data_IF_960865204002
#
_entry.id   IF_960865204002
#
_cell.length_a   1.000
_cell.length_b   1.000
_cell.length_c   1.000
_cell.angle_alpha   90.00
_cell.angle_beta   90.00
_cell.angle_gamma   90.00
#
_symmetry.space_group_name_H-M   'P 1'
#
loop_
_entity.id
_entity.type
_entity.pdbx_description
1 polymer ?
#
# COMPACT_ATOMS: atom_id res chain seq x y z
N UNK A 1 -13.52 5.81 -6.89
CA UNK A 1 -13.19 7.17 -7.46
C UNK A 1 -11.67 6.67 -7.20
N UNK A 2 -11.23 6.75 -8.39
CA UNK A 2 -9.43 5.90 -8.38
C UNK A 2 -9.24 5.34 -9.83
N UNK A 3 -8.11 6.22 -11.02
CA UNK A 3 -8.07 5.78 -12.35
C UNK A 3 -7.49 7.53 -12.60
N UNK A 4 -5.83 7.32 -12.09
CA UNK A 4 -5.21 8.61 -12.81
C UNK A 4 -5.51 9.37 -14.23
N UNK A 5 -6.98 10.58 -13.84
CA UNK A 5 -7.24 11.07 -15.45
C UNK A 5 -8.22 10.48 -15.98
N UNK A 6 -8.08 9.27 -16.47
CA UNK A 6 -8.73 8.29 -17.27
C UNK A 6 -10.03 8.03 -16.70
N UNK A 7 -10.10 7.93 -15.09
CA UNK A 7 -11.74 7.65 -14.40
C UNK A 7 -12.33 8.63 -14.90
N UNK A 8 -11.85 9.90 -14.75
CA UNK A 8 -12.82 11.14 -14.60
C UNK A 8 -13.47 11.63 -16.41
N UNK A 9 -12.26 11.05 -17.29
CA UNK A 9 -12.71 11.17 -18.82
C UNK A 9 -13.84 10.18 -18.55
N UNK A 10 -13.55 8.54 -18.22
CA UNK A 10 -14.44 7.95 -18.68
C UNK A 10 -15.78 8.28 -17.68
N UNK A 11 -15.66 8.86 -16.50
CA UNK A 11 -16.93 9.30 -16.01
C UNK A 11 -17.97 10.48 -16.70
N UNK A 12 -17.15 11.65 -17.46
CA UNK A 12 -17.67 12.41 -18.40
C UNK A 12 -18.56 11.54 -19.12
N UNK A 13 -17.65 10.77 -20.50
CA UNK A 13 -18.76 9.58 -21.03
C UNK A 13 -19.91 8.83 -20.71
N UNK A 14 -20.18 8.88 -19.30
CA UNK A 14 -20.60 7.87 -18.41
C UNK A 14 -22.35 8.62 -18.11
N UNK A 15 -21.75 10.29 -17.88
CA UNK A 15 -23.01 11.23 -17.28
C UNK A 15 -24.41 10.99 -18.06
N UNK A 16 -24.34 10.81 -19.47
CA UNK A 16 -25.61 10.76 -20.06
C UNK A 16 -26.58 9.46 -19.81
N UNK A 17 -25.39 8.70 -19.73
CA UNK A 17 -25.93 6.97 -19.29
C UNK A 17 -26.77 6.86 -17.74
N UNK A 18 -26.07 7.85 -16.56
CA UNK A 18 -26.47 7.96 -15.33
C UNK A 18 -27.78 9.02 -15.18
N UNK A 19 -28.14 9.61 -15.78
CA UNK A 19 -29.10 10.94 -16.66
C UNK A 19 -30.60 10.13 -16.81
N UNK A 20 -29.75 9.04 -18.05
CA UNK A 20 -31.18 8.17 -18.40
C UNK A 20 -31.39 7.02 -17.54
N UNK A 21 -30.47 6.72 -16.36
CA UNK A 21 -30.61 5.62 -15.46
C UNK A 21 -31.92 6.96 -14.35
N UNK A 22 -31.42 7.87 -14.25
CA UNK A 22 -32.16 8.14 -13.02
C UNK A 22 -33.82 8.68 -13.69
N UNK A 23 -33.80 8.88 -14.72
CA UNK A 23 -35.10 9.55 -15.56
C UNK A 23 -36.06 7.84 -15.73
N UNK A 24 -35.64 7.32 -15.93
CA UNK A 24 -36.09 5.71 -15.71
C UNK A 24 -36.63 4.97 -14.37
N UNK A 25 -36.44 5.87 -13.47
CA UNK A 25 -36.88 4.94 -11.95
C UNK A 25 -38.55 4.71 -12.00
N UNK A 26 -39.59 5.27 -12.60
CA UNK A 26 -40.70 4.99 -13.27
C UNK A 26 -40.92 3.80 -13.46
N UNK A 27 -40.16 3.25 -14.06
CA UNK A 27 -40.00 1.73 -14.94
C UNK A 27 -39.78 0.53 -13.98
N UNK A 28 -38.88 0.86 -12.86
CA UNK A 28 -38.31 0.04 -11.98
C UNK A 28 -39.04 -0.96 -11.28
N UNK A 29 -39.70 -0.57 -11.76
CA UNK A 29 -41.19 -2.20 -10.39
C UNK A 29 -40.98 -3.65 -10.95
N UNK A 30 -40.58 -3.53 -12.16
CA UNK A 30 -40.80 -4.73 -13.10
C UNK A 30 -39.49 -5.86 -13.05
N UNK A 31 -38.41 -5.60 -12.51
CA UNK A 31 -37.21 -6.03 -12.29
C UNK A 31 -36.33 -6.49 -11.52
N UNK A 32 -37.64 -6.48 -10.20
CA UNK A 32 -37.01 -6.83 -8.68
C UNK A 32 -36.91 -7.65 -8.36
N UNK A 33 -36.67 -8.86 -8.98
CA UNK A 33 -36.15 -10.29 -8.91
C UNK A 33 -35.06 -10.76 -9.91
N UNK A 34 -34.31 -9.85 -10.73
CA UNK A 34 -33.54 -10.79 -11.89
C UNK A 34 -32.06 -10.04 -10.98
N UNK A 35 -31.35 -11.45 -11.27
CA UNK A 35 -30.12 -11.18 -10.99
C UNK A 35 -29.27 -10.38 -11.86
N UNK A 36 -28.30 -8.92 -11.69
CA UNK A 36 -27.57 -8.18 -12.25
C UNK A 36 -26.57 -9.03 -13.49
N UNK A 37 -26.62 -9.17 -14.42
CA UNK A 37 -25.42 -9.47 -15.44
C UNK A 37 -23.72 -9.98 -14.96
N UNK A 38 -23.23 -10.64 -14.96
CA UNK A 38 -21.84 -11.23 -14.87
C UNK A 38 -20.72 -9.77 -15.33
N UNK A 39 -19.97 -8.91 -14.77
CA UNK A 39 -19.28 -7.59 -15.27
C UNK A 39 -17.98 -8.63 -15.48
N UNK A 40 -16.97 -8.53 -16.09
CA UNK A 40 -15.80 -9.45 -15.75
C UNK A 40 -14.61 -8.18 -15.03
N UNK A 41 -14.76 -6.95 -16.09
CA UNK A 41 -14.45 -5.32 -15.19
C UNK A 41 -14.32 -5.49 -13.96
N UNK A 42 -15.90 -5.95 -13.23
CA UNK A 42 -16.04 -5.48 -12.35
C UNK A 42 -15.14 -6.82 -11.47
N UNK A 43 -15.60 -7.72 -11.77
CA UNK A 43 -14.52 -9.19 -11.20
C UNK A 43 -13.40 -8.74 -11.10
N UNK A 44 -12.44 -8.46 -11.86
CA UNK A 44 -11.37 -7.54 -12.01
C UNK A 44 -10.82 -6.58 -10.60
N UNK A 45 -11.89 -5.56 -10.94
CA UNK A 45 -11.63 -4.78 -9.98
C UNK A 45 -12.06 -4.95 -8.94
N UNK A 46 -12.46 -5.82 -8.35
CA UNK A 46 -13.01 -6.46 -7.10
C UNK A 46 -11.61 -7.31 -6.29
N UNK A 47 -11.12 -8.43 -7.22
CA UNK A 47 -9.87 -9.15 -7.08
C UNK A 47 -8.47 -7.99 -6.57
N UNK A 48 -8.41 -6.82 -7.36
CA UNK A 48 -7.37 -6.02 -7.44
C UNK A 48 -7.33 -4.96 -6.04
N UNK A 49 -8.55 -4.76 -6.32
CA UNK A 49 -9.01 -3.84 -5.35
C UNK A 49 -8.73 -4.43 -3.49
N UNK A 50 -8.96 -5.58 -3.62
CA UNK A 50 -9.12 -6.34 -2.42
C UNK A 50 -7.82 -6.48 -2.18
N UNK A 51 -6.99 -7.20 -3.03
CA UNK A 51 -5.68 -7.36 -2.69
C UNK A 51 -4.97 -5.96 -2.40
N UNK A 52 -5.19 -5.15 -3.17
CA UNK A 52 -4.59 -3.37 -2.35
C UNK A 52 -4.81 -3.55 -1.10
N UNK A 53 -6.36 -3.66 -0.77
CA UNK A 53 -6.48 -3.74 0.87
C UNK A 53 -5.69 -4.44 2.03
N UNK A 54 -5.52 -6.05 1.30
CA UNK A 54 -4.78 -6.55 2.51
C UNK A 54 -3.03 -6.51 2.07
N UNK A 55 -2.94 -6.16 1.03
CA UNK A 55 -1.62 -5.44 0.97
C UNK A 55 -1.60 -4.49 2.26
N UNK A 56 -2.00 -3.34 2.10
CA UNK A 56 -1.99 -2.30 2.87
C UNK A 56 -2.42 -2.46 4.49
N UNK A 57 -2.93 -3.57 4.57
CA UNK A 57 -3.00 -4.23 6.03
C UNK A 57 -1.98 -4.60 6.47
N UNK A 58 -1.30 -5.71 5.88
CA UNK A 58 -0.10 -6.37 5.65
C UNK A 58 0.87 -5.19 6.04
N UNK A 59 1.00 -4.05 5.62
CA UNK A 59 2.15 -2.89 5.82
C UNK A 59 1.82 -2.05 6.98
N UNK A 60 0.50 -2.24 7.40
CA UNK A 60 0.28 -1.23 8.47
C UNK A 60 -0.58 -1.94 9.42
N UNK A 61 -0.87 -2.59 9.68
CA UNK A 61 -1.73 -3.54 10.93
C UNK A 61 -1.27 -4.84 11.34
N UNK A 62 0.21 -5.47 10.28
CA UNK A 62 0.27 -7.18 11.22
C UNK A 62 1.12 -7.22 12.21
N UNK A 63 1.19 -5.92 13.57
CA UNK A 63 1.86 -5.73 14.77
C UNK A 63 0.38 -6.27 15.12
N UNK A 64 -0.98 -6.34 14.89
CA UNK A 64 -1.76 -7.00 15.64
C UNK A 64 -2.56 -8.00 16.05
N UNK A 65 -3.17 -8.65 17.00
CA UNK A 65 -2.82 -9.77 17.65
C UNK A 65 -3.95 -10.64 16.42
N UNK A 66 -3.73 -11.81 16.23
CA UNK A 66 -4.78 -12.15 15.27
C UNK A 66 -4.93 -11.77 13.96
N UNK A 67 -4.23 -11.21 13.23
CA UNK A 67 -4.28 -10.21 11.87
C UNK A 67 -4.46 -11.38 10.83
N UNK A 68 -3.76 -12.21 10.28
CA UNK A 68 -3.74 -12.88 9.65
C UNK A 68 -5.38 -13.64 9.42
N UNK A 69 -6.08 -13.72 10.83
CA UNK A 69 -7.46 -14.93 10.64
C UNK A 69 -8.19 -14.13 11.34
N UNK A 70 -8.33 -12.45 11.42
CA UNK A 70 -9.48 -11.43 11.19
C UNK A 70 -9.21 -10.58 10.90
N UNK A 71 -8.21 -9.27 10.94
CA UNK A 71 -8.08 -8.36 10.65
C UNK A 71 -7.66 -8.41 9.15
N UNK A 72 -7.02 -9.21 8.52
CA UNK A 72 -6.72 -8.87 7.16
C UNK A 72 -7.41 -9.63 6.49
N UNK A 73 -8.38 -10.38 6.75
CA UNK A 73 -9.88 -10.67 5.55
C UNK A 73 -10.63 -9.94 5.69
N UNK A 74 -11.05 -9.17 6.95
CA UNK A 74 -11.95 -7.98 7.15
C UNK A 74 -11.34 -6.90 6.39
N UNK A 75 -10.18 -6.29 6.07
CA UNK A 75 -9.57 -5.51 5.26
C UNK A 75 -9.66 -5.94 3.83
N UNK A 76 -9.53 -7.24 3.49
CA UNK A 76 -9.85 -7.58 1.67
C UNK A 76 -11.09 -7.97 1.79
N UNK A 77 -12.22 -8.33 2.43
CA UNK A 77 -13.17 -8.01 2.37
C UNK A 77 -14.00 -6.82 1.87
N UNK A 78 -13.70 -6.00 2.83
CA UNK A 78 -13.77 -4.67 2.37
C UNK A 78 -13.48 -3.94 1.18
N UNK A 79 -12.17 -4.00 0.62
CA UNK A 79 -12.19 -3.47 -0.36
C UNK A 79 -13.24 -4.17 -1.68
N UNK A 80 -13.20 -5.86 -1.60
CA UNK A 80 -14.57 -6.39 -2.27
C UNK A 80 -15.44 -5.93 -2.11
N UNK A 81 -15.87 -5.71 -1.04
CA UNK A 81 -17.33 -5.27 -0.92
C UNK A 81 -17.46 -3.72 -1.54
N UNK A 82 -16.41 -2.92 -1.39
CA UNK A 82 -16.78 -1.32 -1.37
C UNK A 82 -16.79 -1.21 -3.32
N UNK A 83 -15.92 -2.21 -3.96
CA UNK A 83 -16.40 -2.54 -5.75
C UNK A 83 -17.24 -3.29 -5.76
N UNK A 84 -17.70 -4.20 -4.80
CA UNK A 84 -19.45 -4.79 -5.59
C UNK A 84 -20.71 -4.08 -4.67
N UNK A 85 -19.96 -3.19 -4.75
CA UNK A 85 -21.04 -1.74 -4.78
C UNK A 85 -20.99 -0.56 -4.71
N UNK A 86 -20.21 -0.37 -6.18
CA UNK A 86 -20.10 0.63 -7.03
C UNK A 86 -21.17 0.55 -8.06
N UNK A 87 -21.72 1.85 -8.15
CA UNK A 87 -23.04 2.18 -9.43
C UNK A 87 -24.76 1.64 -8.52
N UNK A 88 -25.04 0.71 -9.25
CA UNK A 88 -26.75 0.08 -9.24
C UNK A 88 -26.55 -1.28 -8.27
N UNK A 89 -25.36 -2.00 -8.32
CA UNK A 89 -25.42 -2.68 -7.60
C UNK A 89 -24.92 -3.33 -6.51
N UNK A 90 -25.24 -3.93 -5.37
CA UNK A 90 -24.11 -4.22 -4.37
C UNK A 90 -24.37 -5.73 -4.37
N UNK A 91 -23.58 -6.47 -3.62
CA UNK A 91 -23.33 -7.73 -2.84
C UNK A 91 -23.21 -7.45 -1.37
N UNK A 92 -23.90 -8.99 -0.79
CA UNK A 92 -24.32 -9.22 0.86
C UNK A 92 -22.93 -9.58 1.69
N UNK A 93 -22.83 -7.86 2.36
CA UNK A 93 -21.19 -8.29 2.94
C UNK A 93 -20.90 -9.57 3.78
N UNK A 94 -22.15 -10.00 4.63
CA UNK A 94 -21.63 -11.09 5.37
C UNK A 94 -21.03 -11.93 4.89
N UNK A 95 -21.93 -12.39 3.18
CA UNK A 95 -21.17 -14.02 2.63
C UNK A 95 -19.90 -13.38 2.01
N UNK A 96 -19.74 -12.36 1.75
CA UNK A 96 -18.13 -11.63 1.23
C UNK A 96 -17.35 -12.28 2.92
N UNK A 97 -17.44 -11.66 4.23
CA UNK A 97 -17.01 -11.56 5.01
C UNK A 97 -16.41 -13.19 5.56
N UNK A 98 -18.04 -13.84 5.46
CA UNK A 98 -17.62 -15.26 6.26
C UNK A 98 -16.50 -15.79 4.99
N UNK A 99 -16.73 -15.39 3.65
CA UNK A 99 -15.96 -15.91 2.67
C UNK A 99 -14.57 -15.95 2.92
N UNK A 100 -13.86 -14.77 3.44
CA UNK A 100 -12.62 -14.42 3.86
C UNK A 100 -12.40 -14.91 4.79
N UNK A 101 -13.00 -15.02 6.24
CA UNK A 101 -12.40 -15.45 7.40
C UNK A 101 -12.22 -17.04 6.99
N UNK A 102 -13.12 -17.80 5.72
CA UNK A 102 -13.08 -19.04 5.93
C UNK A 102 -11.80 -19.59 5.16
N UNK A 103 -11.35 -18.77 3.96
CA UNK A 103 -10.42 -18.66 3.50
C UNK A 103 -9.20 -18.11 4.06
N UNK A 104 -8.73 -17.30 5.08
CA UNK A 104 -7.80 -17.08 5.82
C UNK A 104 -7.06 -18.18 6.46
N UNK A 105 -7.22 -19.00 6.92
CA UNK A 105 -6.61 -19.90 7.67
C UNK A 105 -6.01 -20.88 6.89
N UNK A 106 -6.19 -21.45 5.84
CA UNK A 106 -5.32 -21.64 4.90
C UNK A 106 -3.96 -21.49 4.71
N UNK A 107 -4.24 -19.85 4.27
CA UNK A 107 -3.09 -19.62 3.93
C UNK A 107 -2.71 -18.56 5.31
N UNK A 108 -2.48 -19.08 6.45
CA UNK A 108 -2.10 -18.35 7.68
C UNK A 108 -0.46 -17.82 7.67
N UNK A 109 -0.08 -16.92 7.95
CA UNK A 109 1.26 -16.35 7.83
C UNK A 109 2.14 -16.41 6.80
N UNK A 110 1.31 -16.29 5.28
CA UNK A 110 1.71 -16.24 4.27
C UNK A 110 1.34 -14.79 3.84
N UNK A 111 2.53 -13.91 2.94
CA UNK A 111 2.65 -12.71 2.53
C UNK A 111 1.47 -12.77 1.51
N UNK A 112 1.42 -13.98 0.67
CA UNK A 112 0.65 -14.24 -0.30
C UNK A 112 -0.93 -14.26 0.09
N UNK A 113 -1.17 -14.33 1.25
CA UNK A 113 -2.82 -14.54 1.53
C UNK A 113 -3.49 -13.72 0.93
N UNK A 114 -3.20 -12.12 0.59
CA UNK A 114 -4.39 -11.47 0.23
C UNK A 114 -5.17 -11.70 -0.97
N UNK A 115 -4.13 -12.42 -1.78
CA UNK A 115 -4.32 -13.08 -3.22
C UNK A 115 -5.92 -13.99 -3.17
N UNK A 116 -5.83 -15.30 -2.83
CA UNK A 116 -6.65 -16.21 -2.37
C UNK A 116 -8.12 -15.85 -1.96
N UNK A 117 -7.62 -14.90 -0.63
CA UNK A 117 -8.63 -14.31 0.22
C UNK A 117 -9.60 -13.42 -0.60
N UNK A 118 -9.07 -12.75 -1.16
CA UNK A 118 -9.66 -11.49 -2.63
C UNK A 118 -10.47 -12.43 -3.60
N UNK A 119 -9.93 -13.55 -4.42
CA UNK A 119 -10.61 -14.08 -5.06
C UNK A 119 -11.69 -15.20 -4.41
N UNK A 120 -11.44 -15.96 -3.39
CA UNK A 120 -12.93 -16.56 -3.20
C UNK A 120 -14.07 -15.28 -2.62
N UNK A 121 -13.51 -13.86 -2.12
CA UNK A 121 -14.42 -12.98 -1.26
C UNK A 121 -15.12 -12.41 -2.93
N UNK A 122 -14.45 -12.25 -4.38
CA UNK A 122 -14.86 -11.94 -5.50
C UNK A 122 -15.82 -12.72 -6.18
N UNK A 123 -15.23 -13.95 -5.66
CA UNK A 123 -16.68 -15.30 -6.54
C UNK A 123 -17.93 -15.20 -5.77
N UNK A 124 -17.36 -14.82 -4.45
CA UNK A 124 -18.84 -15.15 -3.31
C UNK A 124 -19.47 -13.67 -3.43
N UNK A 125 -19.03 -12.72 -4.06
CA UNK A 125 -19.74 -11.42 -4.64
C UNK A 125 -20.46 -11.31 -5.84
N UNK A 126 -20.14 -12.13 -6.75
CA UNK A 126 -20.66 -12.36 -7.77
C UNK A 126 -21.36 -13.82 -7.45
N UNK A 127 -21.39 -14.27 -7.17
CA UNK A 127 -22.25 -15.24 -6.48
C UNK A 127 -23.54 -14.99 -5.84
N UNK A 128 -23.35 -13.94 -4.85
CA UNK A 128 -24.71 -12.99 -4.36
C UNK A 128 -24.63 -11.66 -4.32
N UNK A 129 -24.74 -11.32 -5.75
CA UNK A 129 -25.12 -9.78 -6.61
C UNK A 129 -26.48 -9.65 -6.46
N UNK A 130 -27.27 -8.07 -6.22
CA UNK A 130 -28.23 -7.83 -6.07
C UNK A 130 -27.98 -6.72 -6.27
N UNK A 131 -29.33 -6.13 -7.18
CA UNK A 131 -29.78 -4.31 -7.19
C UNK A 131 -29.58 -3.96 -6.05
N UNK A 132 -29.72 -2.73 -5.37
CA UNK A 132 -29.61 -2.05 -4.54
C UNK A 132 -31.06 -1.34 -4.52
N UNK A 133 -31.46 -1.11 -3.14
CA UNK A 133 -33.12 -1.02 -3.19
C UNK A 133 -33.16 0.68 -3.47
N UNK A 134 -33.62 0.82 -3.98
CA UNK A 134 -34.14 2.44 -3.81
C UNK A 134 -33.78 3.30 -2.78
N UNK A 135 -33.07 4.34 -2.46
CA UNK A 135 -33.60 4.89 -1.32
C UNK A 135 -34.33 5.63 -1.10
N UNK A 136 -35.45 5.17 0.05
CA UNK A 136 -36.76 5.98 0.26
C UNK A 136 -36.57 7.08 1.05
N UNK A 137 -35.74 7.68 1.39
CA UNK A 137 -34.56 8.91 2.16
C UNK A 137 -34.54 10.26 1.08
N UNK A 138 -34.67 11.28 1.52
CA UNK A 138 -33.88 12.17 0.63
C UNK A 138 -32.84 12.16 0.82
N UNK A 139 -32.04 12.85 -0.32
CA UNK A 139 -30.61 12.97 -0.27
C UNK A 139 -30.02 13.76 1.10
N UNK A 140 -29.53 12.72 1.56
CA UNK A 140 -28.17 13.61 2.83
C UNK A 140 -27.53 14.83 2.29
N UNK A 141 -27.30 15.72 3.20
CA UNK A 141 -27.06 17.12 2.33
C UNK A 141 -25.75 16.68 2.31
N UNK A 142 -24.94 17.69 1.30
CA UNK A 142 -23.37 17.74 1.23
C UNK A 142 -22.71 17.68 1.34
N UNK A 143 -22.71 18.83 2.60
CA UNK A 143 -21.50 18.45 3.62
C UNK A 143 -21.22 17.55 4.21
N UNK A 144 -22.19 16.93 4.69
CA UNK A 144 -21.36 15.64 5.50
C UNK A 144 -21.28 14.59 4.96
N UNK A 145 -21.55 14.55 3.60
CA UNK A 145 -21.08 13.70 2.42
C UNK A 145 -19.52 13.83 2.02
N UNK A 146 -19.51 14.97 1.94
CA UNK A 146 -17.68 15.62 1.71
C UNK A 146 -17.18 15.33 2.99
N UNK A 147 -17.14 15.52 4.37
CA UNK A 147 -16.81 15.18 5.25
C UNK A 147 -16.41 13.40 5.57
N UNK A 148 -17.13 12.75 5.22
CA UNK A 148 -17.37 11.41 5.34
C UNK A 148 -16.19 10.84 4.17
N UNK A 149 -16.52 11.84 3.05
CA UNK A 149 -15.46 11.25 1.65
C UNK A 149 -13.69 12.14 1.99
N UNK A 150 -13.65 12.96 2.98
CA UNK A 150 -12.57 13.32 2.79
C UNK A 150 -12.01 12.63 4.35
N UNK A 151 -12.73 12.11 5.67
CA UNK A 151 -12.39 11.30 6.10
C UNK A 151 -11.91 10.08 5.97
N UNK A 152 -12.71 9.25 4.97
CA UNK A 152 -12.15 8.37 4.30
C UNK A 152 -10.91 8.02 3.23
N UNK A 153 -10.80 9.56 2.82
CA UNK A 153 -8.95 9.89 2.22
C UNK A 153 -8.36 9.47 3.01
N UNK A 154 -8.30 10.38 4.66
CA UNK A 154 -7.34 10.25 4.77
C UNK A 154 -7.33 9.47 5.66
N UNK A 155 -8.27 9.03 5.91
CA UNK A 155 -7.64 7.30 6.83
C UNK A 155 -7.23 6.32 5.91
N UNK A 156 -6.94 6.63 4.68
CA UNK A 156 -6.61 5.91 3.64
C UNK A 156 -4.82 6.31 3.30
N UNK A 157 -4.79 7.73 2.72
CA UNK A 157 -3.83 8.57 2.60
C UNK A 157 -2.89 8.58 4.03
N UNK A 158 -3.46 8.68 4.78
CA UNK A 158 -2.67 8.97 6.35
C UNK A 158 -1.42 7.86 6.21
N UNK A 159 -2.05 6.70 6.56
CA UNK A 159 -1.06 5.27 6.81
C UNK A 159 -0.26 4.77 5.78
N UNK A 160 -0.69 5.07 4.84
CA UNK A 160 0.33 5.15 3.31
C UNK A 160 1.71 6.55 3.48
N UNK A 161 1.06 7.87 3.83
CA UNK A 161 2.11 9.11 3.81
C UNK A 161 2.72 8.72 4.78
N UNK A 162 2.29 8.16 5.94
CA UNK A 162 3.46 7.79 7.02
C UNK A 162 4.46 6.98 7.20
N UNK A 163 3.31 6.00 6.46
CA UNK A 163 4.85 4.67 5.87
C UNK A 163 5.81 4.91 4.90
N UNK A 164 5.32 6.36 3.45
CA UNK A 164 6.33 6.74 2.63
C UNK A 164 7.29 7.77 3.42
N UNK A 165 6.89 8.77 4.27
CA UNK A 165 7.98 9.49 5.10
C UNK A 165 8.38 9.13 6.18
N UNK A 166 8.35 8.23 6.83
CA UNK A 166 8.79 7.30 8.31
C UNK A 166 9.78 6.22 7.52
N UNK A 167 9.40 4.92 7.13
CA UNK A 167 9.90 4.09 6.74
C UNK A 167 10.41 3.78 5.51
N UNK A 168 10.77 4.74 4.36
CA UNK A 168 11.42 5.13 3.39
C UNK A 168 12.32 4.48 2.73
N UNK A 169 13.45 3.78 3.47
CA UNK A 169 14.33 2.49 3.30
C UNK A 169 13.47 0.99 3.27
N UNK A 170 12.96 0.87 4.49
CA UNK A 170 12.59 -0.71 4.65
C UNK A 170 12.00 -0.80 3.30
N UNK A 171 10.59 0.46 2.87
CA UNK A 171 9.67 0.30 1.54
C UNK A 171 10.25 0.56 0.22
N UNK A 172 11.66 0.94 -0.22
CA UNK A 172 12.55 0.78 -1.36
C UNK A 172 12.71 -0.51 -1.50
N UNK A 173 13.29 -0.88 0.02
CA UNK A 173 13.82 -2.57 -0.51
C UNK A 173 12.46 -3.34 -0.76
N UNK A 174 11.68 -2.97 0.22
CA UNK A 174 10.33 -4.48 -0.27
C UNK A 174 9.54 -4.06 -1.58
N UNK A 175 9.35 -2.70 -1.91
CA UNK A 175 9.78 -2.30 -3.24
C UNK A 175 10.41 -2.49 -4.60
N UNK A 176 11.49 -2.57 -4.36
CA UNK A 176 12.52 -3.02 -5.31
C UNK A 176 12.22 -4.51 -5.40
N UNK A 177 12.30 -5.50 -4.08
CA UNK A 177 12.53 -7.19 -4.23
C UNK A 177 10.39 -7.59 -4.47
N UNK A 178 10.13 -6.42 -4.43
CA UNK A 178 8.53 -7.07 -4.89
C UNK A 178 8.19 -7.05 -6.55
N UNK A 179 9.04 -5.79 -7.00
CA UNK A 179 9.44 -5.61 -8.28
C UNK A 179 10.12 -6.79 -8.66
N UNK A 180 11.51 -6.73 -8.23
CA UNK A 180 12.41 -8.25 -8.89
C UNK A 180 11.80 -9.41 -8.99
N UNK A 181 10.93 -9.64 -7.90
CA UNK A 181 10.30 -10.79 -8.18
C UNK A 181 8.86 -10.75 -9.47
N UNK A 182 8.28 -9.70 -9.21
CA UNK A 182 7.39 -10.03 -10.16
C UNK A 182 7.74 -9.59 -11.64
N UNK A 183 9.32 -9.07 -11.99
CA UNK A 183 9.61 -8.82 -13.47
C UNK A 183 10.29 -10.02 -13.22
N UNK A 184 11.14 -10.93 -12.37
CA UNK A 184 11.75 -12.68 -12.42
C UNK A 184 9.99 -13.58 -12.57
N UNK A 185 9.43 -13.34 -12.09
CA UNK A 185 7.74 -13.95 -12.20
C UNK A 185 7.18 -13.72 -13.71
N UNK A 186 7.81 -12.70 -14.32
CA UNK A 186 7.40 -12.55 -15.75
C UNK A 186 8.48 -12.89 -16.61
N UNK A 187 9.58 -13.59 -16.41
CA UNK A 187 10.62 -14.24 -17.15
C UNK A 187 9.49 -14.84 -18.71
N UNK A 188 8.74 -14.87 -18.15
CA UNK A 188 7.89 -16.06 -19.31
C UNK A 188 7.04 -15.02 -20.29
N UNK A 189 7.03 -13.71 -20.11
CA UNK A 189 6.02 -12.86 -21.02
C UNK A 189 7.04 -11.45 -21.02
N UNK A 190 7.95 -11.89 -22.33
CA UNK A 190 9.16 -10.67 -22.36
C UNK A 190 7.99 -9.62 -22.37
N UNK A 191 7.45 -9.41 -23.19
CA UNK A 191 6.87 -7.64 -23.77
C UNK A 191 5.79 -7.06 -22.55
N UNK A 192 5.39 -7.67 -21.49
CA UNK A 192 4.86 -7.33 -20.20
C UNK A 192 5.37 -6.83 -19.97
N UNK A 193 7.40 -7.74 -19.15
CA UNK A 193 8.26 -7.12 -18.74
C UNK A 193 8.67 -5.66 -19.29
N UNK A 194 9.08 -5.13 -20.66
CA UNK A 194 9.21 -3.97 -20.82
C UNK A 194 8.16 -3.16 -21.01
N UNK A 195 6.56 -3.48 -21.14
CA UNK A 195 5.44 -2.62 -21.04
C UNK A 195 5.52 -2.00 -19.49
N UNK A 196 5.65 -2.73 -18.29
CA UNK A 196 5.65 -2.45 -16.87
C UNK A 196 6.88 -1.30 -16.67
N UNK A 197 8.17 -1.52 -17.30
CA UNK A 197 9.71 -1.35 -17.15
C UNK A 197 9.27 0.14 -17.71
N UNK A 198 8.47 0.00 -19.02
CA UNK A 198 8.31 1.60 -19.75
C UNK A 198 7.46 2.37 -18.41
N UNK A 199 6.52 2.26 -18.18
CA UNK A 199 5.32 2.59 -17.43
C UNK A 199 6.04 2.96 -16.23
N UNK A 200 6.84 2.31 -15.20
CA UNK A 200 7.66 2.53 -13.96
C UNK A 200 8.86 3.72 -14.28
N UNK A 201 9.29 3.91 -15.37
CA UNK A 201 9.91 4.91 -15.63
C UNK A 201 9.38 6.11 -16.34
N UNK A 202 8.22 6.27 -17.13
CA UNK A 202 7.89 7.61 -17.48
C UNK A 202 7.98 8.72 -16.38
N UNK A 203 7.71 8.26 -15.16
CA UNK A 203 7.54 9.94 -14.50
C UNK A 203 9.20 10.33 -14.53
N UNK A 204 9.93 9.39 -14.31
CA UNK A 204 11.12 9.79 -14.45
C UNK A 204 11.72 10.26 -15.59
N UNK A 205 11.50 10.01 -16.92
CA UNK A 205 11.09 10.09 -18.30
C UNK A 205 10.67 11.73 -18.63
N UNK A 206 9.71 11.98 -17.93
CA UNK A 206 9.20 13.18 -18.05
C UNK A 206 9.94 14.17 -17.08
N UNK A 207 10.68 13.63 -16.25
CA UNK A 207 11.68 14.44 -15.20
C UNK A 207 12.50 15.38 -16.44
N UNK A 208 13.10 14.15 -16.79
CA UNK A 208 14.67 14.19 -17.85
C UNK A 208 14.23 15.33 -18.90
N UNK A 209 13.19 14.83 -19.31
CA UNK A 209 12.96 15.17 -20.98
C UNK A 209 12.34 17.14 -20.27
N UNK A 210 11.74 17.88 -19.02
CA UNK A 210 11.72 19.07 -18.40
C UNK A 210 12.98 19.57 -18.14
N UNK A 211 13.82 18.62 -17.77
CA UNK A 211 15.25 19.01 -16.84
C UNK A 211 16.19 19.43 -18.00
N UNK A 212 16.07 18.58 -19.38
CA UNK A 212 17.06 18.87 -20.39
C UNK A 212 18.15 17.17 -19.90
N UNK A 213 18.11 16.36 -18.91
CA UNK A 213 19.51 15.57 -18.99
C UNK A 213 18.76 14.67 -19.95
N UNK A 214 20.17 14.32 -20.65
CA UNK A 214 20.32 13.35 -21.76
C UNK A 214 19.85 11.89 -21.13
N UNK A 215 18.92 11.08 -21.70
CA UNK A 215 19.08 9.47 -21.71
C UNK A 215 19.50 8.64 -22.14
N UNK A 216 19.95 8.36 -20.79
CA UNK A 216 20.98 7.12 -20.31
C UNK A 216 20.18 5.70 -21.07
N UNK A 217 20.75 4.72 -22.06
CA UNK A 217 20.31 3.54 -22.31
C UNK A 217 20.37 2.37 -21.26
N UNK A 218 21.00 2.81 -20.03
CA UNK A 218 21.26 1.99 -18.33
C UNK A 218 20.04 3.15 -17.67
N UNK A 219 18.69 3.35 -18.10
CA UNK A 219 18.08 4.55 -16.98
C UNK A 219 17.87 3.81 -15.69
N UNK A 220 17.61 2.47 -15.80
CA UNK A 220 17.22 1.74 -14.25
C UNK A 220 18.94 1.97 -13.40
N UNK A 221 20.31 1.29 -14.22
CA UNK A 221 20.84 1.67 -13.32
C UNK A 221 21.58 3.26 -12.44
N UNK A 222 20.85 3.80 -13.25
CA UNK A 222 21.18 5.42 -13.12
C UNK A 222 20.40 5.64 -11.71
N UNK A 223 18.90 5.00 -11.74
CA UNK A 223 17.86 5.30 -10.71
C UNK A 223 18.48 4.33 -9.57
N UNK A 224 18.88 3.05 -9.70
CA UNK A 224 19.13 2.34 -8.79
C UNK A 224 20.50 3.28 -8.39
N UNK A 225 21.62 3.72 -8.90
CA UNK A 225 22.51 4.67 -8.91
C UNK A 225 22.45 5.37 -7.69
N UNK A 226 21.34 6.30 -8.24
CA UNK A 226 20.63 7.72 -7.22
C UNK A 226 20.08 6.85 -6.26
N UNK A 227 19.51 6.56 -6.08
CA UNK A 227 19.01 5.92 -4.67
C UNK A 227 19.92 5.19 -3.75
N UNK A 228 20.44 4.08 -4.28
CA UNK A 228 21.61 3.41 -3.68
C UNK A 228 22.78 4.50 -3.74
N UNK A 229 23.26 5.47 -3.81
CA UNK A 229 24.13 6.56 -3.75
C UNK A 229 23.40 7.15 -2.28
N UNK A 230 22.31 8.04 -2.26
CA UNK A 230 21.81 8.21 -1.76
C UNK A 230 21.85 7.72 0.19
N UNK A 231 21.65 6.10 -0.24
CA UNK A 231 21.02 5.40 0.81
C UNK A 231 22.71 5.11 1.36
N UNK A 232 23.76 4.97 0.45
CA UNK A 232 25.53 4.70 0.87
C UNK A 232 25.88 5.70 1.43
N UNK A 233 25.33 6.73 1.58
CA UNK A 233 25.77 7.92 2.24
C UNK A 233 25.30 8.19 3.38
N UNK A 234 23.72 8.23 3.94
CA UNK A 234 23.46 7.76 4.90
C UNK A 234 23.53 6.25 6.20
N UNK A 235 24.23 5.54 5.69
CA UNK A 235 25.11 4.41 6.01
C UNK A 235 26.41 4.55 6.36
N UNK A 236 27.60 5.81 5.74
CA UNK A 236 28.58 6.04 5.59
C UNK A 236 28.36 7.34 6.94
N UNK A 237 27.27 8.21 6.93
CA UNK A 237 27.21 9.13 7.94
C UNK A 237 26.80 8.45 9.68
N UNK A 238 25.99 7.13 9.75
CA UNK A 238 25.60 6.89 10.54
C UNK A 238 27.09 5.81 11.10
N UNK A 239 27.81 5.36 10.12
CA UNK A 239 29.21 5.19 10.70
C UNK A 239 30.11 5.82 11.42
N UNK A 240 30.04 6.61 11.03
CA UNK A 240 30.62 8.15 11.35
C UNK A 240 29.79 8.59 12.84
N UNK A 241 29.16 8.52 12.77
CA UNK A 241 28.53 9.08 14.50
C UNK A 241 29.01 8.55 15.15
N UNK A 242 28.61 7.09 15.01
CA UNK A 242 29.18 6.00 16.09
C UNK A 242 30.20 5.06 16.07
N UNK A 243 30.93 5.67 15.17
CA UNK A 243 32.47 6.04 15.38
C UNK A 243 32.91 4.57 15.05
N UNK A 244 32.63 3.55 14.24
CA UNK A 244 32.49 2.06 14.40
C UNK A 244 32.86 2.01 12.57
N UNK A 245 34.21 0.99 12.46
CA UNK A 245 34.57 0.21 11.11
C UNK A 245 32.74 0.08 9.99
N UNK A 246 33.38 0.18 8.49
CA UNK A 246 32.54 -0.31 8.28
C UNK A 246 32.17 -1.91 8.03
N UNK A 247 32.85 -2.26 8.58
CA UNK A 247 32.55 -4.29 8.79
C UNK A 247 32.02 -4.37 10.10
N UNK A 248 31.86 -3.24 10.90
CA UNK A 248 31.88 -4.12 12.50
C UNK A 248 30.57 -4.30 12.88
N UNK A 249 30.50 -5.32 13.94
CA UNK A 249 29.54 -6.22 14.32
C UNK A 249 28.12 -5.74 14.83
N UNK A 250 27.14 -6.06 14.68
CA UNK A 250 25.92 -5.96 15.91
C UNK A 250 26.28 -5.31 16.64
N UNK A 251 27.30 -6.20 18.04
CA UNK A 251 27.70 -6.04 19.12
C UNK A 251 28.41 -5.06 19.27
N UNK A 252 29.95 -4.63 18.20
CA UNK A 252 30.08 -3.72 18.47
C UNK A 252 28.88 -1.80 18.07
N UNK A 253 28.52 -2.58 17.49
CA UNK A 253 27.84 -0.84 16.97
C UNK A 253 26.55 -1.07 18.57
N UNK A 254 25.54 -2.20 19.11
CA UNK A 254 25.29 -1.76 20.41
C UNK A 254 26.13 -1.40 21.15
N UNK A 255 27.56 -1.85 21.43
CA UNK A 255 28.35 -1.11 22.20
C UNK A 255 28.81 0.03 21.96
N UNK A 256 28.87 1.02 21.27
CA UNK A 256 28.95 2.39 20.45
C UNK A 256 27.75 2.92 21.28
N UNK A 257 26.63 2.73 20.80
CA UNK A 257 25.75 3.23 20.31
C UNK A 257 25.48 3.52 22.57
N UNK A 258 25.94 2.16 23.13
CA UNK A 258 25.28 2.41 24.70
C UNK A 258 26.54 3.33 25.01
N UNK A 259 27.87 3.46 24.58
CA UNK A 259 28.58 4.87 25.56
C UNK A 259 28.15 5.78 25.19
N UNK A 260 27.57 6.28 23.81
CA UNK A 260 27.60 7.24 23.29
C UNK A 260 26.41 8.12 23.98
N UNK A 261 25.33 7.21 24.12
CA UNK A 261 24.17 7.33 25.14
C UNK A 261 24.13 7.92 26.09
N UNK A 262 25.29 7.12 27.18
CA UNK A 262 25.42 7.84 28.64
C UNK A 262 26.27 9.31 28.93
N UNK A 263 27.26 9.45 27.53
CA UNK A 263 28.10 10.45 27.38
C UNK A 263 27.06 11.78 26.90
N UNK A 264 25.94 11.68 26.11
CA UNK A 264 25.65 12.73 25.70
C UNK A 264 24.27 12.83 26.45
N UNK A 265 23.31 11.66 27.22
CA UNK A 265 22.57 11.55 27.82
C UNK A 265 21.95 13.52 28.24
N UNK A 266 20.99 13.99 28.35
CA UNK A 266 20.37 15.41 28.50
C UNK A 266 20.50 14.85 29.92
N UNK A 267 19.96 14.20 30.29
CA UNK A 267 20.05 14.75 32.19
C UNK A 267 22.05 14.31 32.64
N UNK A 268 22.57 13.97 31.79
CA UNK A 268 24.41 14.21 32.53
C UNK A 268 24.89 15.44 31.77
N UNK A 269 24.45 16.39 30.90
CA UNK A 269 24.63 17.34 30.52
C UNK A 269 23.95 18.41 30.37
N UNK A 270 23.43 19.15 31.93
CA UNK A 270 22.31 19.96 32.21
C UNK A 270 22.81 21.44 31.30
N UNK A 271 24.12 21.46 31.40
CA UNK A 271 24.16 23.10 30.60
C UNK A 271 24.60 23.58 29.34
N UNK A 272 24.38 22.32 28.51
CA UNK A 272 24.81 21.69 27.32
C UNK A 272 23.47 21.15 26.74
N UNK A 273 22.29 21.51 26.94
CA UNK A 273 21.05 20.46 26.49
C UNK A 273 20.31 20.48 25.36
N UNK A 274 20.41 21.62 24.75
CA UNK A 274 20.15 21.95 23.04
C UNK A 274 21.37 20.96 22.62
N UNK A 275 22.49 20.70 22.79
CA UNK A 275 23.72 20.13 21.82
C UNK A 275 23.49 18.85 22.51
N UNK A 276 23.27 18.80 23.09
CA UNK A 276 23.49 16.78 24.14
C UNK A 276 21.64 15.98 23.22
N UNK A 277 20.94 17.49 23.69
CA UNK A 277 19.82 16.83 22.76
C UNK A 277 20.02 16.56 21.13
N UNK A 278 20.39 17.23 20.56
CA UNK A 278 20.61 16.98 18.77
C UNK A 278 21.59 15.81 18.61
N UNK A 279 22.79 15.53 19.69
CA UNK A 279 23.91 14.39 19.18
C UNK A 279 22.85 12.97 19.77
N UNK A 280 22.07 13.04 20.78
CA UNK A 280 21.50 12.15 21.20
C UNK A 280 20.48 11.45 20.47
N UNK A 281 19.92 12.58 19.38
CA UNK A 281 18.82 12.35 17.96
C UNK A 281 19.96 11.63 16.95
N UNK A 282 21.20 12.26 16.64
CA UNK A 282 21.64 11.63 15.75
C UNK A 282 22.44 10.26 16.29
N UNK A 283 22.79 10.17 17.24
CA UNK A 283 23.08 8.74 17.74
C UNK A 283 22.37 7.88 17.56
N UNK A 284 20.94 8.23 17.85
CA UNK A 284 19.61 7.24 17.74
C UNK A 284 19.38 6.64 16.38
N UNK A 285 19.49 7.77 15.44
CA UNK A 285 19.20 7.41 14.09
C UNK A 285 20.21 6.41 13.21
N UNK A 286 21.72 6.95 13.82
CA UNK A 286 22.91 6.43 13.28
C UNK A 286 22.27 5.19 13.61
N UNK A 287 21.97 4.33 15.01
CA UNK A 287 22.08 3.25 15.72
C UNK A 287 20.63 2.61 14.68
N UNK A 288 19.71 3.11 14.92
CA UNK A 288 18.39 2.74 13.67
C UNK A 288 18.82 1.88 12.47
N UNK A 289 19.54 2.76 11.92
CA UNK A 289 20.18 2.84 10.33
C UNK A 289 20.98 1.69 10.54
N UNK A 290 21.97 1.40 11.41
CA UNK A 290 22.65 0.54 10.93
C UNK A 290 22.11 -0.68 11.67
N UNK A 291 21.24 -0.94 12.81
CA UNK A 291 20.55 -2.19 12.70
C UNK A 291 19.60 -2.50 11.70
N UNK A 292 19.05 -1.47 11.23
CA UNK A 292 18.28 -2.39 9.78
C UNK A 292 19.25 -2.95 8.59
N UNK A 293 20.99 -2.29 8.15
CA UNK A 293 21.44 -2.60 7.80
C UNK A 293 21.50 -4.43 7.75
N UNK A 294 21.95 -4.48 9.07
CA UNK A 294 22.76 -5.53 9.60
C UNK A 294 21.57 -6.70 10.07
N UNK A 295 20.33 -6.28 10.10
CA UNK A 295 19.04 -7.14 10.42
C UNK A 295 18.78 -8.25 9.11
N UNK A 296 19.28 -7.66 7.95
CA UNK A 296 18.82 -7.82 6.79
C UNK A 296 17.21 -7.91 6.57
N UNK A 297 16.70 -8.59 5.42
CA UNK A 297 15.41 -9.35 5.20
C UNK A 297 14.99 -10.37 5.89
N UNK A 298 14.78 -10.59 7.32
CA UNK A 298 14.54 -11.17 8.83
C UNK A 298 13.70 -12.65 7.98
N UNK A 299 14.60 -13.76 8.39
CA UNK A 299 14.04 -14.75 7.77
C UNK A 299 13.89 -15.16 9.57
N UNK A 300 12.74 -14.77 9.62
CA UNK A 300 12.51 -15.42 11.10
C UNK A 300 12.45 -17.07 11.35
N UNK A 301 13.34 -17.46 11.46
CA UNK A 301 13.40 -18.82 12.31
C UNK A 301 12.93 -19.13 13.35
N UNK A 302 11.60 -19.55 13.30
CA UNK A 302 10.96 -20.23 14.57
C UNK A 302 11.48 -21.31 15.11
N UNK A 303 11.83 -21.35 16.57
CA UNK A 303 11.98 -22.05 17.29
C UNK A 303 10.57 -22.73 17.94
#
# INVERSE_FOLDING_TARGET
>A
MGGFGVGWAREFFRLPAYVNQANQEASRKKYRTARPPVNLIRFAGQVCVGIYFGVVALVCLNSLSFFYLLVLPLCVGAGVHLVASVGTETSDLQKILTACVVTSPIFYGSRFSPLPISLAASVTAVKHRRFKEPRSSPPRQLGPRLYLLGLGWLAFSAPLGYFVFHNTTATIFYLSDCMSAVLDALWFFPWLQGLLEYLLLLPYRILCALTGAGYPEESWKKVLEILLREYSQKEKEALEVLSVSEEASLEEITHSYRELVKVWHPDHNPNQMTESQQMFMRIQDAYETLLQRHKGPQRHKSL
#
